data_IF_078561091926
#
_entry.id   IF_078561091926
#
_cell.length_a   1.000
_cell.length_b   1.000
_cell.length_c   1.000
_cell.angle_alpha   90.00
_cell.angle_beta   90.00
_cell.angle_gamma   90.00
#
_symmetry.space_group_name_H-M   'P 1'
#
loop_
_entity.id
_entity.type
_entity.pdbx_description
1 polymer ?
#
# COMPACT_ATOMS: atom_id res chain seq x y z
N UNK A 1 -23.44 34.62 0.54
CA UNK A 1 -22.18 34.48 -0.31
C UNK A 1 -21.16 33.69 1.00
N UNK A 2 -20.42 32.63 1.03
CA UNK A 2 -19.80 32.11 1.82
C UNK A 2 -18.46 32.79 1.54
N UNK A 3 -17.36 32.75 2.86
CA UNK A 3 -16.64 33.24 2.43
C UNK A 3 -15.31 33.05 1.23
N UNK A 4 -15.66 31.47 1.21
CA UNK A 4 -15.02 31.32 -0.27
C UNK A 4 -14.69 31.71 -2.05
N UNK A 5 -15.80 33.21 -1.67
CA UNK A 5 -16.41 33.53 -3.17
C UNK A 5 -15.28 34.79 -3.42
N UNK A 6 -14.70 35.38 -1.73
CA UNK A 6 -13.47 36.50 -2.05
C UNK A 6 -12.28 36.23 -2.18
N UNK A 7 -11.86 35.02 -3.00
CA UNK A 7 -10.53 34.68 -3.41
C UNK A 7 -10.78 33.65 -4.56
N UNK A 8 -10.46 33.80 -5.23
CA UNK A 8 -10.64 33.13 -6.77
C UNK A 8 -10.35 31.75 -6.62
N UNK A 9 -10.35 30.53 -6.45
CA UNK A 9 -10.40 29.38 -5.89
C UNK A 9 -11.21 28.11 -6.02
N UNK A 10 -10.82 27.64 -7.17
CA UNK A 10 -11.60 26.61 -8.06
C UNK A 10 -11.96 25.34 -6.82
N UNK A 11 -13.20 24.97 -7.10
CA UNK A 11 -14.05 24.23 -6.62
C UNK A 11 -13.20 22.77 -6.17
N UNK A 12 -13.36 22.77 -4.92
CA UNK A 12 -12.94 20.70 -4.84
C UNK A 12 -13.42 19.80 -4.78
N UNK A 13 -14.26 20.08 -5.16
CA UNK A 13 -15.81 19.33 -5.21
C UNK A 13 -15.91 18.63 -6.75
N UNK A 14 -16.11 19.38 -7.75
CA UNK A 14 -16.38 19.67 -8.84
C UNK A 14 -15.52 20.28 -9.72
N UNK A 15 -15.11 19.46 -11.05
CA UNK A 15 -14.29 20.12 -12.43
C UNK A 15 -14.94 21.58 -12.26
N UNK A 16 -13.67 22.73 -13.05
CA UNK A 16 -14.40 23.72 -13.85
C UNK A 16 -14.39 23.72 -15.13
N UNK A 17 -15.14 24.26 -15.85
CA UNK A 17 -15.43 24.30 -17.37
C UNK A 17 -14.11 24.48 -17.88
N UNK A 18 -13.76 23.81 -19.29
CA UNK A 18 -12.34 24.08 -19.96
C UNK A 18 -11.83 25.22 -20.29
N UNK A 19 -12.67 26.27 -20.34
CA UNK A 19 -12.51 27.87 -20.13
C UNK A 19 -11.61 28.14 -18.99
N UNK A 20 -12.70 27.94 -18.01
CA UNK A 20 -11.72 28.25 -16.24
C UNK A 20 -10.88 27.64 -15.78
N UNK A 21 -10.10 26.16 -16.50
CA UNK A 21 -9.27 25.73 -16.11
C UNK A 21 -7.81 26.76 -15.96
N UNK A 22 -7.17 26.38 -14.95
CA UNK A 22 -5.65 26.98 -14.88
C UNK A 22 -4.97 26.71 -15.83
N UNK A 23 -3.75 27.51 -16.11
CA UNK A 23 -3.24 26.93 -17.13
C UNK A 23 -1.87 25.94 -16.61
N UNK A 24 -1.83 24.92 -17.42
CA UNK A 24 -0.32 24.31 -16.67
C UNK A 24 0.23 23.35 -18.21
N UNK A 25 1.40 23.09 -17.61
CA UNK A 25 2.15 21.98 -18.69
C UNK A 25 2.42 20.84 -17.44
N UNK A 26 2.58 19.56 -18.48
CA UNK A 26 2.19 18.85 -17.48
C UNK A 26 4.20 18.46 -17.29
N UNK A 27 4.75 18.13 -16.09
CA UNK A 27 5.93 17.90 -15.73
C UNK A 27 6.35 16.31 -15.27
N UNK A 28 7.95 16.01 -15.46
CA UNK A 28 8.50 14.65 -15.30
C UNK A 28 7.77 14.33 -13.78
N UNK A 29 7.67 15.27 -12.67
CA UNK A 29 7.32 14.80 -11.79
C UNK A 29 5.63 14.00 -11.55
N UNK A 30 5.07 15.02 -12.43
CA UNK A 30 3.59 14.57 -12.47
C UNK A 30 3.47 13.38 -13.39
N UNK A 31 4.30 13.20 -14.11
CA UNK A 31 3.66 11.95 -14.99
C UNK A 31 4.46 10.34 -13.90
N UNK A 32 5.52 10.92 -13.21
CA UNK A 32 5.91 9.72 -12.14
C UNK A 32 4.88 9.38 -10.92
N UNK A 33 4.29 10.83 -10.55
CA UNK A 33 3.14 11.35 -10.60
C UNK A 33 1.64 10.16 -10.62
N UNK A 34 1.58 10.15 -11.86
CA UNK A 34 0.59 9.09 -12.23
C UNK A 34 0.91 7.87 -12.21
N UNK A 35 2.32 7.48 -12.38
CA UNK A 35 2.70 6.12 -12.45
C UNK A 35 1.89 5.75 -10.73
N UNK A 36 2.80 6.45 -10.19
CA UNK A 36 2.55 6.16 -8.76
C UNK A 36 1.17 5.77 -7.97
N UNK A 37 0.35 7.28 -8.86
CA UNK A 37 -1.35 6.73 -8.29
C UNK A 37 -1.94 5.60 -9.31
N UNK A 38 -1.32 5.09 -10.57
CA UNK A 38 -2.28 3.74 -11.06
C UNK A 38 -1.37 2.75 -9.95
N UNK A 39 -0.10 2.65 -10.05
CA UNK A 39 0.91 1.70 -9.27
C UNK A 39 -0.27 0.91 -7.81
N UNK A 40 -0.80 2.18 -7.01
CA UNK A 40 -1.32 2.83 -5.52
C UNK A 40 -3.04 1.81 -5.57
N UNK A 41 -3.56 2.59 -6.96
CA UNK A 41 -5.11 2.69 -7.21
C UNK A 41 -5.38 3.70 -6.81
N UNK A 42 -5.28 4.35 -5.56
CA UNK A 42 -5.81 5.38 -4.77
C UNK A 42 -4.70 5.63 -3.72
N UNK A 43 -4.55 6.95 -3.96
CA UNK A 43 -3.65 7.82 -2.90
C UNK A 43 -4.26 8.88 -2.30
N UNK A 44 -4.15 9.22 -0.94
CA UNK A 44 -4.34 10.41 -0.09
C UNK A 44 -3.52 11.44 -0.50
N UNK A 45 -4.34 13.08 -0.76
CA UNK A 45 -3.32 13.90 -0.55
C UNK A 45 -2.05 13.60 0.63
N UNK A 46 -1.83 13.40 1.67
CA UNK A 46 -0.63 13.30 2.63
C UNK A 46 0.67 12.05 2.11
N UNK A 47 0.19 11.34 1.08
CA UNK A 47 0.62 10.25 0.98
C UNK A 47 1.43 10.82 -0.54
N UNK A 48 0.61 11.57 -1.25
CA UNK A 48 1.39 11.89 -2.56
C UNK A 48 2.04 13.43 -2.27
N UNK A 49 1.59 14.06 -1.43
CA UNK A 49 2.69 15.37 -0.60
C UNK A 49 4.14 14.69 -0.41
N UNK A 50 3.98 13.76 0.53
CA UNK A 50 5.05 12.79 0.81
C UNK A 50 6.22 12.14 -0.09
N UNK A 51 5.45 11.67 -1.10
CA UNK A 51 5.93 11.38 -2.09
C UNK A 51 6.69 12.62 -3.14
N UNK A 52 6.52 13.26 -3.58
CA UNK A 52 6.22 13.96 -4.71
C UNK A 52 6.70 15.53 -4.55
N UNK A 53 6.73 16.36 -3.31
CA UNK A 53 6.68 17.65 -3.03
C UNK A 53 7.23 17.40 -1.66
N UNK A 54 7.53 18.91 -1.25
CA UNK A 54 8.37 19.59 -0.38
C UNK A 54 7.41 20.07 0.15
N UNK A 55 6.42 21.02 0.37
CA UNK A 55 5.34 21.20 1.09
C UNK A 55 3.97 21.07 0.79
N UNK A 56 3.41 20.88 1.25
CA UNK A 56 1.69 21.13 1.40
C UNK A 56 0.75 21.82 0.38
N UNK A 57 1.42 22.96 0.48
CA UNK A 57 0.42 24.10 -0.25
C UNK A 57 1.20 23.55 -1.82
N UNK A 58 1.65 23.78 -2.51
CA UNK A 58 2.18 23.08 -3.40
C UNK A 58 2.07 21.88 -4.31
N UNK A 59 2.16 20.91 -3.14
CA UNK A 59 0.98 19.68 -3.59
C UNK A 59 -0.05 19.78 -3.86
N UNK A 60 -1.14 20.43 -2.61
CA UNK A 60 -2.48 21.27 -2.98
C UNK A 60 -2.87 21.87 -4.98
N UNK A 61 -1.58 22.76 -4.71
CA UNK A 61 -1.87 23.53 -6.03
C UNK A 61 -1.70 22.47 -6.64
N UNK A 62 -0.62 21.71 -6.99
CA UNK A 62 -0.40 21.02 -8.46
C UNK A 62 -1.64 19.65 -8.38
N UNK A 63 -2.09 19.22 -7.27
CA UNK A 63 -3.10 18.09 -7.49
C UNK A 63 -4.49 18.71 -7.82
N UNK A 64 -4.42 20.13 -7.87
CA UNK A 64 -5.65 20.60 -7.52
C UNK A 64 -6.31 21.00 -9.69
N UNK A 65 -4.66 21.34 -9.94
CA UNK A 65 -4.33 21.46 -11.33
C UNK A 65 -4.45 20.31 -12.16
N UNK A 66 -3.67 18.90 -11.62
CA UNK A 66 -4.16 17.42 -12.66
C UNK A 66 -5.32 17.08 -12.03
N UNK A 67 -6.31 17.69 -11.06
CA UNK A 67 -7.53 17.09 -10.59
C UNK A 67 -8.55 18.53 -12.02
N UNK A 68 -8.31 19.02 -11.80
CA UNK A 68 -8.95 19.86 -12.90
C UNK A 68 -9.01 19.65 -14.51
N UNK A 69 -8.00 19.70 -15.24
CA UNK A 69 -7.38 18.91 -16.04
C UNK A 69 -7.39 17.54 -16.36
N UNK A 70 -8.25 16.59 -15.70
CA UNK A 70 -8.40 14.98 -16.02
C UNK A 70 -7.71 14.21 -16.08
N UNK A 71 -5.94 14.88 -15.41
CA UNK A 71 -4.75 13.46 -15.06
C UNK A 71 -5.39 12.94 -13.68
N UNK A 72 -5.91 13.31 -12.93
CA UNK A 72 -6.72 13.03 -11.90
C UNK A 72 -8.05 12.66 -11.65
N UNK A 73 -8.54 11.71 -10.80
CA UNK A 73 -9.77 11.54 -10.15
C UNK A 73 -9.15 12.29 -8.61
N UNK A 74 -10.68 12.43 -8.43
CA UNK A 74 -10.78 13.35 -6.50
C UNK A 74 -11.84 13.09 -5.90
N UNK A 75 -11.87 12.11 -4.95
CA UNK A 75 -12.80 11.94 -4.36
C UNK A 75 -12.55 12.04 -2.35
N UNK A 76 -13.75 11.59 -2.30
CA UNK A 76 -14.12 12.49 -0.52
C UNK A 76 -14.64 11.54 0.07
N UNK A 77 -14.15 11.21 1.16
CA UNK A 77 -14.84 10.22 2.25
C UNK A 77 -15.78 10.71 3.10
N UNK A 78 -17.24 10.90 2.66
CA UNK A 78 -18.35 11.31 3.48
C UNK A 78 -18.83 10.22 4.29
N UNK A 79 -18.27 10.18 5.32
CA UNK A 79 -18.75 8.93 6.64
C UNK A 79 -18.94 10.46 7.48
N UNK A 80 -20.13 10.04 8.55
CA UNK A 80 -19.86 11.03 10.25
C UNK A 80 -20.17 12.23 9.97
N UNK A 81 -21.45 12.12 10.24
CA UNK A 81 -22.38 13.42 10.39
C UNK A 81 -21.63 14.64 11.11
N UNK A 82 -20.64 14.04 12.04
CA UNK A 82 -19.97 14.76 13.14
C UNK A 82 -17.86 14.92 12.69
N UNK A 83 -18.13 14.60 11.36
CA UNK A 83 -16.53 14.81 11.24
C UNK A 83 -16.26 16.48 11.14
N UNK A 84 -14.73 16.65 11.55
CA UNK A 84 -14.20 17.35 11.32
C UNK A 84 -14.27 18.65 10.29
N UNK A 85 -14.63 19.64 9.95
CA UNK A 85 -14.28 19.92 8.55
C UNK A 85 -13.74 19.84 7.53
N UNK A 86 -13.35 19.11 6.74
CA UNK A 86 -13.15 18.27 5.39
C UNK A 86 -11.95 17.39 5.07
N UNK A 87 -12.44 15.99 4.84
CA UNK A 87 -12.43 14.85 4.95
C UNK A 87 -11.12 14.81 3.60
N UNK A 88 -10.25 13.91 3.98
CA UNK A 88 -8.92 14.43 3.15
C UNK A 88 -9.24 13.83 1.46
N UNK A 89 -8.97 14.55 0.83
CA UNK A 89 -8.47 14.18 -1.10
C UNK A 89 -8.58 12.83 -1.23
N UNK A 90 -8.85 11.71 -1.73
CA UNK A 90 -8.36 10.44 -2.41
C UNK A 90 -8.11 10.86 -3.60
N UNK A 91 -6.89 10.31 -4.29
CA UNK A 91 -6.58 10.67 -6.01
C UNK A 91 -6.61 9.12 -6.31
N UNK A 92 -7.19 8.57 -7.44
CA UNK A 92 -7.27 7.68 -8.73
C UNK A 92 -6.62 8.31 -10.11
N UNK A 93 -6.28 7.84 -11.26
CA UNK A 93 -6.02 8.13 -12.09
C UNK A 93 -6.92 8.14 -13.23
N UNK A 94 -7.13 9.68 -13.64
CA UNK A 94 -7.78 9.84 -14.56
C UNK A 94 -7.79 9.58 -16.15
N UNK A 95 -8.44 9.86 -16.86
CA UNK A 95 -8.99 9.62 -18.18
C UNK A 95 -7.66 9.91 -19.09
N UNK A 96 -6.53 11.46 -19.11
CA UNK A 96 -6.05 11.94 -19.53
C UNK A 96 -4.78 11.84 -18.83
N UNK A 97 -4.91 11.23 -17.95
CA UNK A 97 -3.65 10.65 -17.57
C UNK A 97 -3.41 9.04 -17.16
N UNK A 98 -4.44 8.41 -17.69
CA UNK A 98 -4.32 6.86 -17.88
C UNK A 98 -4.18 7.29 -19.60
N UNK A 99 -4.13 8.08 -20.60
CA UNK A 99 -3.65 7.97 -22.15
C UNK A 99 -2.30 8.75 -21.77
N UNK A 100 -1.54 9.27 -20.82
CA UNK A 100 -0.17 9.83 -20.42
C UNK A 100 0.63 8.37 -20.52
N UNK A 101 0.14 7.50 -19.33
CA UNK A 101 0.64 6.38 -18.99
C UNK A 101 0.78 5.00 -20.55
N UNK A 102 -0.20 5.56 -20.90
CA UNK A 102 0.37 4.53 -22.52
C UNK A 102 0.78 5.41 -23.41
N UNK A 103 0.75 6.29 -23.63
CA UNK A 103 1.44 7.28 -24.62
C UNK A 103 3.06 7.28 -24.29
N UNK A 104 2.72 7.51 -23.06
CA UNK A 104 4.33 8.11 -22.76
C UNK A 104 5.71 6.89 -22.27
N UNK A 105 4.89 6.09 -21.93
CA UNK A 105 5.37 5.17 -21.07
C UNK A 105 4.86 3.34 -21.63
N UNK A 106 4.09 3.41 -22.71
CA UNK A 106 3.77 1.94 -23.30
C UNK A 106 2.82 1.16 -22.54
N UNK A 107 2.21 1.62 -21.36
CA UNK A 107 1.52 0.94 -20.83
C UNK A 107 0.15 0.60 -21.96
N UNK A 108 0.03 -0.77 -21.46
CA UNK A 108 -1.48 -1.89 -21.87
C UNK A 108 -2.53 -1.42 -21.17
N UNK A 109 -3.44 -1.20 -21.90
CA UNK A 109 -4.85 -1.67 -21.28
C UNK A 109 -5.12 -2.23 -20.12
N UNK A 110 -4.46 -3.32 -20.34
CA UNK A 110 -4.52 -3.93 -18.56
C UNK A 110 -3.45 -3.79 -17.64
N UNK A 111 -2.70 -3.26 -18.21
CA UNK A 111 -1.96 -2.08 -17.19
C UNK A 111 -2.56 -0.59 -16.19
N UNK A 112 -3.49 -0.39 -16.89
CA UNK A 112 -4.31 0.70 -16.25
C UNK A 112 -5.42 0.52 -15.27
N UNK A 113 -5.10 0.37 -13.69
CA UNK A 113 -5.57 -0.04 -12.77
C UNK A 113 -6.58 0.85 -12.17
N UNK A 114 -8.04 0.75 -13.24
CA UNK A 114 -8.77 1.84 -12.92
C UNK A 114 -9.74 1.46 -11.65
N UNK A 115 -10.44 2.20 -11.35
CA UNK A 115 -11.79 1.44 -10.79
C UNK A 115 -12.84 1.30 -11.42
N UNK A 116 -12.75 -0.35 -11.43
CA UNK A 116 -14.09 -0.61 -11.86
C UNK A 116 -15.53 0.02 -11.65
N UNK A 117 -16.53 0.52 -12.44
CA UNK A 117 -17.95 1.31 -11.54
C UNK A 117 -17.53 2.46 -11.30
N UNK A 118 -16.31 3.05 -11.13
CA UNK A 118 -16.09 4.70 -10.65
C UNK A 118 -16.09 4.66 -9.02
N UNK A 119 -16.29 3.20 -8.20
CA UNK A 119 -16.57 3.79 -6.73
C UNK A 119 -15.56 2.02 -6.19
N UNK A 120 -14.86 2.39 -5.47
CA UNK A 120 -14.73 1.22 -4.34
C UNK A 120 -15.08 1.30 -3.61
N UNK A 121 -15.45 -0.02 -2.79
CA UNK A 121 -16.33 -0.22 -1.44
C UNK A 121 -15.29 0.33 -0.22
N UNK A 122 -16.19 0.86 0.59
CA UNK A 122 -15.21 1.91 1.62
C UNK A 122 -14.11 0.87 2.36
N UNK A 123 -14.36 -0.13 3.12
CA UNK A 123 -13.83 -1.24 3.91
C UNK A 123 -12.66 -1.60 3.03
N UNK A 124 -12.79 -1.80 1.65
CA UNK A 124 -11.59 -2.23 0.50
C UNK A 124 -10.84 -1.12 0.09
N UNK A 125 -11.45 0.03 0.12
CA UNK A 125 -10.84 1.43 0.27
C UNK A 125 -9.53 1.86 1.14
N UNK A 126 -10.59 1.43 2.26
CA UNK A 126 -9.32 2.09 3.27
C UNK A 126 -8.51 0.78 3.79
N UNK A 127 -8.67 -0.13 3.72
CA UNK A 127 -7.59 -1.47 3.88
C UNK A 127 -6.64 -0.77 2.65
N UNK A 128 -7.16 -0.83 1.63
CA UNK A 128 -6.47 -0.25 0.44
C UNK A 128 -5.54 0.67 1.12
N UNK A 129 -5.53 1.82 0.90
CA UNK A 129 -5.45 3.34 1.87
C UNK A 129 -3.90 2.86 3.23
N UNK A 130 -4.44 1.72 3.51
CA UNK A 130 -3.25 1.33 4.74
C UNK A 130 -2.32 0.36 3.94
N UNK A 131 -2.71 -0.47 3.09
CA UNK A 131 -1.14 -0.97 2.26
C UNK A 131 -0.47 -0.16 1.63
N UNK A 132 -1.01 1.00 1.19
CA UNK A 132 -0.26 1.88 0.58
C UNK A 132 0.08 3.07 1.74
N UNK A 133 -0.28 3.05 2.24
CA UNK A 133 0.57 4.17 3.96
C UNK A 133 2.06 3.28 4.11
N UNK A 134 2.01 1.84 4.12
CA UNK A 134 3.20 1.13 4.32
C UNK A 134 4.04 0.96 3.19
N UNK A 135 3.74 0.80 1.87
CA UNK A 135 4.04 1.02 0.58
C UNK A 135 5.04 2.76 0.39
N UNK A 136 4.48 3.66 0.55
CA UNK A 136 4.97 5.46 0.91
C UNK A 136 6.03 5.14 1.59
N UNK A 137 5.99 4.50 2.83
CA UNK A 137 6.75 4.60 4.10
C UNK A 137 8.38 3.89 3.82
N UNK A 138 7.91 2.56 2.97
CA UNK A 138 9.08 1.71 2.36
C UNK A 138 9.93 2.63 1.36
N UNK A 139 8.79 3.18 0.54
CA UNK A 139 9.53 3.80 -0.78
C UNK A 139 10.13 5.34 -0.31
N UNK A 140 9.68 5.43 0.52
CA UNK A 140 10.54 6.57 1.37
C UNK A 140 11.82 6.36 2.29
N UNK A 141 11.94 5.55 3.12
CA UNK A 141 12.80 5.04 3.38
C UNK A 141 13.71 4.44 2.66
N UNK A 142 13.13 3.77 1.42
CA UNK A 142 14.14 3.41 0.36
C UNK A 142 15.07 4.62 -0.51
N UNK A 143 15.03 5.61 0.15
CA UNK A 143 15.74 6.50 -0.72
C UNK A 143 17.00 7.16 -0.11
N UNK A 144 17.11 6.42 1.75
CA UNK A 144 18.01 6.75 2.12
C UNK A 144 19.52 5.93 1.41
N UNK A 145 21.03 6.08 2.05
CA UNK A 145 21.68 5.17 1.31
C UNK A 145 22.03 4.17 1.41
N UNK A 146 21.98 3.17 0.71
CA UNK A 146 22.60 1.71 0.94
C UNK A 146 20.85 1.00 0.93
N UNK A 147 20.34 1.50 0.79
CA UNK A 147 18.85 0.69 0.52
C UNK A 147 18.10 0.91 -0.96
N UNK A 148 17.18 0.31 -1.37
CA UNK A 148 16.84 0.12 -2.55
C UNK A 148 15.57 -0.45 -2.52
N UNK A 149 14.46 -0.72 -3.13
CA UNK A 149 13.51 -1.13 -3.21
C UNK A 149 12.98 -1.09 -4.92
N UNK A 150 13.85 -2.59 -5.10
CA UNK A 150 13.95 -3.02 -5.84
C UNK A 150 12.58 -3.87 -6.90
N UNK A 151 11.87 -3.75 -6.13
CA UNK A 151 10.21 -4.47 -6.57
C UNK A 151 9.27 -4.21 -5.83
N UNK A 152 7.98 -4.41 -6.47
CA UNK A 152 6.66 -3.92 -5.44
C UNK A 152 5.84 -4.72 -6.44
N UNK A 153 5.34 -5.82 -5.75
CA UNK A 153 3.96 -6.52 -6.28
C UNK A 153 2.99 -6.74 -5.43
N UNK A 154 2.31 -6.24 -5.59
CA UNK A 154 0.80 -6.11 -4.89
C UNK A 154 -0.56 -7.85 -5.39
N UNK A 155 -1.54 -7.59 -3.80
CA UNK A 155 -1.92 -8.56 -4.70
C UNK A 155 -2.96 -9.10 -6.55
N UNK A 156 -3.06 -8.10 -6.87
CA UNK A 156 -3.60 -7.64 -7.87
C UNK A 156 -2.47 -9.38 -8.52
N UNK A 157 -1.62 -8.88 -8.77
CA UNK A 157 -0.37 -9.35 -9.38
C UNK A 157 -0.15 -10.88 -8.64
N UNK A 158 -0.39 -11.16 -8.13
CA UNK A 158 -1.04 -13.00 -7.26
C UNK A 158 -1.91 -13.20 -8.01
N UNK A 159 -3.12 -12.68 -7.61
CA UNK A 159 -4.29 -12.93 -8.77
C UNK A 159 -4.34 -13.35 -9.83
N UNK A 160 -3.42 -12.39 -10.75
CA UNK A 160 -2.96 -12.64 -12.56
C UNK A 160 -2.32 -14.09 -12.65
N UNK A 161 -1.49 -14.15 -12.00
CA UNK A 161 -0.62 -15.25 -11.92
C UNK A 161 -0.73 -16.39 -10.19
N UNK A 162 -1.75 -16.97 -9.69
CA UNK A 162 -1.98 -17.45 -9.02
C UNK A 162 -1.38 -18.69 -8.45
N UNK A 163 -0.41 -18.85 -7.56
CA UNK A 163 0.09 -20.13 -6.47
C UNK A 163 -1.04 -20.50 -5.44
N UNK A 164 -0.92 -22.22 -5.40
CA UNK A 164 -1.55 -22.86 -4.78
C UNK A 164 -1.05 -23.91 -3.81
N UNK A 165 -1.56 -23.69 -2.24
CA UNK A 165 -1.07 -24.68 -1.71
C UNK A 165 -2.30 -25.58 -1.15
N UNK A 166 -2.15 -27.10 -0.52
CA UNK A 166 -3.02 -28.04 -0.01
C UNK A 166 -3.09 -27.83 1.43
N UNK A 167 -4.00 -27.58 2.10
CA UNK A 167 -4.72 -27.08 3.47
C UNK A 167 -5.33 -28.21 3.93
N UNK A 168 -5.02 -28.97 5.02
CA UNK A 168 -6.31 -29.90 5.34
C UNK A 168 -6.86 -29.05 6.52
N UNK A 169 -8.50 -29.53 6.17
CA UNK A 169 -9.21 -28.43 6.82
C UNK A 169 -9.51 -29.50 8.21
N UNK A 170 -10.21 -29.08 9.42
CA UNK A 170 -10.77 -29.62 9.94
C UNK A 170 -11.49 -30.95 9.81
N UNK A 171 -11.89 -31.29 8.87
CA UNK A 171 -12.50 -32.53 8.37
C UNK A 171 -11.58 -33.69 8.02
N UNK A 172 -10.32 -33.15 7.90
CA UNK A 172 -8.92 -34.20 7.38
C UNK A 172 -9.34 -33.85 5.72
N UNK A 173 -9.78 -33.09 4.98
CA UNK A 173 -10.06 -32.85 3.57
C UNK A 173 -8.38 -31.66 2.93
N UNK A 174 -8.22 -32.19 2.07
CA UNK A 174 -7.27 -31.40 1.19
C UNK A 174 -8.28 -30.18 0.80
N UNK A 175 -7.94 -29.29 0.86
CA UNK A 175 -8.46 -27.86 0.14
C UNK A 175 -7.35 -27.37 -0.45
N UNK A 176 -7.58 -27.08 -2.22
CA UNK A 176 -6.89 -25.63 -2.49
C UNK A 176 -6.67 -24.43 -2.03
N UNK A 177 -6.07 -24.14 -1.50
CA UNK A 177 -5.70 -22.55 -1.02
C UNK A 177 -4.98 -21.40 -2.17
N UNK A 178 -5.22 -20.74 -2.61
CA UNK A 178 -4.39 -19.93 -3.09
C UNK A 178 -2.87 -18.89 -2.22
N UNK A 179 -2.24 -18.19 -2.52
CA UNK A 179 -0.96 -17.54 -1.48
C UNK A 179 -1.50 -16.14 -2.31
N UNK A 180 -2.16 -15.09 -1.62
CA UNK A 180 -2.29 -13.85 -1.98
C UNK A 180 -1.78 -13.04 -0.81
N UNK A 181 -0.46 -12.21 -0.64
CA UNK A 181 -0.12 -11.68 0.17
C UNK A 181 -0.24 -9.94 -0.39
N UNK A 182 -1.12 -8.98 1.04
CA UNK A 182 -1.34 -7.61 0.39
C UNK A 182 -0.32 -7.28 -0.16
N UNK A 183 0.87 -7.34 0.31
CA UNK A 183 2.31 -6.80 -1.31
C UNK A 183 2.84 -7.86 -0.78
N UNK A 184 3.98 -8.23 -1.70
CA UNK A 184 5.38 -8.30 -1.82
C UNK A 184 6.59 -7.88 -2.62
N UNK A 185 7.50 -7.34 -1.80
CA UNK A 185 8.47 -6.47 -2.00
C UNK A 185 9.94 -7.07 -1.87
N UNK A 186 11.03 -6.09 -3.05
CA UNK A 186 12.08 -6.54 -2.56
C UNK A 186 13.38 -4.96 -2.23
N UNK A 187 13.69 -5.52 -0.99
CA UNK A 187 14.52 -4.30 -0.73
C UNK A 187 15.96 -4.58 -0.76
N UNK A 188 16.81 -4.14 -1.69
CA UNK A 188 17.97 -4.35 -1.76
C UNK A 188 18.42 -3.81 -0.23
N UNK A 189 19.91 -3.75 0.49
CA UNK A 189 20.72 -3.25 1.58
C UNK A 189 21.86 -3.50 1.46
N UNK A 190 22.69 -2.97 2.11
CA UNK A 190 24.21 -2.92 2.52
C UNK A 190 24.32 -4.61 2.98
N UNK A 191 23.47 -5.08 3.15
CA UNK A 191 23.67 -7.03 3.77
C UNK A 191 23.20 -7.68 2.93
N UNK A 192 23.55 -6.96 1.75
CA UNK A 192 22.37 -8.26 0.33
C UNK A 192 20.80 -7.84 0.42
N UNK A 193 19.89 -8.74 -0.39
CA UNK A 193 19.02 -8.23 -0.72
C UNK A 193 17.82 -9.52 0.34
N UNK A 194 16.75 -8.40 0.84
CA UNK A 194 15.64 -9.07 1.49
C UNK A 194 14.78 -8.80 0.65
N UNK A 195 13.40 -10.08 1.19
CA UNK A 195 12.64 -9.96 0.38
C UNK A 195 11.15 -10.33 1.33
N UNK A 196 10.01 -9.85 1.15
CA UNK A 196 9.09 -9.52 2.31
C UNK A 196 7.60 -9.83 1.90
N UNK A 197 6.57 -10.60 2.84
CA UNK A 197 5.27 -10.63 2.37
C UNK A 197 5.18 -9.64 3.17
N UNK A 198 3.76 -8.90 3.25
CA UNK A 198 3.07 -8.04 4.17
C UNK A 198 1.32 -8.32 3.90
N UNK A 199 1.31 -8.10 5.22
CA UNK A 199 0.07 -8.22 6.10
C UNK A 199 -0.82 -7.27 6.69
N UNK A 200 -1.49 -6.58 6.46
CA UNK A 200 -2.03 -5.27 6.82
C UNK A 200 -3.38 -5.67 7.48
N UNK A 201 -3.47 -5.76 9.00
CA UNK A 201 -4.76 -6.05 9.63
C UNK A 201 -5.00 -4.86 10.47
N UNK A 202 -6.75 -4.33 9.61
CA UNK A 202 -6.94 -3.18 10.03
C UNK A 202 -7.97 -3.38 11.57
N UNK A 203 -8.05 -5.10 12.46
CA UNK A 203 -8.56 -4.89 13.10
C UNK A 203 -10.01 -5.17 12.95
N UNK A 204 -10.85 -5.16 11.68
CA UNK A 204 -11.90 -5.30 11.31
C UNK A 204 -12.70 -6.75 10.91
N UNK A 205 -11.63 -7.63 11.03
CA UNK A 205 -11.70 -8.75 10.26
C UNK A 205 -11.46 -9.82 11.76
N UNK A 206 -11.99 -10.56 12.00
CA UNK A 206 -12.07 -11.58 12.96
C UNK A 206 -11.05 -12.11 12.82
N UNK A 207 -10.47 -12.39 13.74
CA UNK A 207 -9.01 -13.45 14.08
C UNK A 207 -8.72 -14.84 13.51
N UNK A 208 -10.32 -15.34 13.67
CA UNK A 208 -10.47 -16.83 12.69
C UNK A 208 -10.13 -16.75 11.46
N UNK A 209 -10.06 -15.63 10.47
CA UNK A 209 -9.71 -15.63 9.48
C UNK A 209 -8.40 -15.49 8.80
N UNK A 210 -7.87 -14.65 9.93
CA UNK A 210 -5.95 -14.52 9.90
C UNK A 210 -5.47 -16.18 9.94
N UNK A 211 -6.17 -17.37 11.01
CA UNK A 211 -5.22 -17.96 11.04
C UNK A 211 -5.07 -19.18 9.75
N UNK A 212 -5.78 -19.25 8.55
CA UNK A 212 -5.71 -19.65 7.20
C UNK A 212 -4.61 -19.29 6.58
N UNK A 213 -4.32 -17.47 6.91
CA UNK A 213 -3.87 -17.44 5.76
C UNK A 213 -1.99 -18.00 6.57
N UNK A 214 -2.04 -17.82 7.62
CA UNK A 214 -1.03 -18.14 8.15
C UNK A 214 -0.73 -19.83 7.79
N UNK A 215 -1.45 -20.69 7.96
CA UNK A 215 -1.31 -21.96 7.33
C UNK A 215 -1.31 -21.92 5.78
N UNK A 216 -1.64 -21.51 4.73
CA UNK A 216 -1.03 -20.98 3.39
C UNK A 216 0.55 -21.03 3.24
N UNK A 217 0.68 -20.16 4.05
CA UNK A 217 2.05 -19.40 3.97
C UNK A 217 3.28 -20.40 4.34
N UNK A 218 3.02 -21.26 5.86
CA UNK A 218 3.59 -22.34 5.96
C UNK A 218 4.04 -23.48 5.19
N UNK A 219 2.79 -23.40 4.46
CA UNK A 219 2.47 -25.01 3.40
C UNK A 219 3.44 -23.92 2.17
N UNK A 220 3.30 -22.92 2.07
CA UNK A 220 3.90 -22.49 0.42
C UNK A 220 5.44 -22.26 0.75
N UNK A 221 5.80 -21.83 1.93
CA UNK A 221 7.43 -22.47 1.82
C UNK A 221 7.96 -23.51 2.18
N UNK A 222 6.74 -24.45 3.40
CA UNK A 222 7.52 -25.86 3.37
C UNK A 222 7.58 -26.68 2.06
N UNK A 223 6.39 -26.53 1.32
CA UNK A 223 6.71 -27.07 -0.21
C UNK A 223 7.71 -26.79 -1.02
N UNK A 224 8.51 -25.60 -0.72
CA UNK A 224 9.30 -25.14 -1.76
C UNK A 224 8.90 -24.49 -3.14
N UNK A 225 7.57 -23.92 -2.40
CA UNK A 225 7.22 -23.85 -4.39
C UNK A 225 7.46 -21.80 -4.12
N UNK A 226 7.34 -21.30 -2.79
CA UNK A 226 7.92 -19.94 -2.74
C UNK A 226 9.31 -19.72 -3.26
N UNK A 227 10.51 -20.79 -3.13
CA UNK A 227 11.67 -21.33 -3.34
C UNK A 227 11.64 -21.15 -5.06
N UNK A 228 11.10 -21.94 -5.90
CA UNK A 228 10.83 -21.92 -6.82
C UNK A 228 10.02 -21.12 -7.91
N UNK A 229 8.99 -20.01 -7.58
CA UNK A 229 8.36 -18.68 -7.89
C UNK A 229 9.46 -17.66 -7.57
N UNK A 230 10.34 -17.24 -6.31
CA UNK A 230 11.14 -16.24 -5.94
C UNK A 230 12.67 -16.98 -6.25
N UNK A 231 13.14 -17.79 -6.45
CA UNK A 231 14.53 -18.10 -6.70
C UNK A 231 15.44 -17.90 -5.51
N UNK A 232 14.78 -17.99 -4.42
CA UNK A 232 15.33 -17.71 -2.74
C UNK A 232 14.49 -18.59 -1.47
N UNK A 233 15.18 -18.84 -0.95
CA UNK A 233 14.60 -19.13 0.34
C UNK A 233 14.91 -18.23 1.04
N UNK A 234 15.03 -16.88 1.22
CA UNK A 234 14.83 -15.55 2.32
C UNK A 234 13.49 -15.30 2.07
N UNK A 235 12.65 -15.25 2.99
CA UNK A 235 11.59 -14.57 3.17
C UNK A 235 11.22 -14.09 4.66
N UNK A 236 10.94 -12.87 4.59
CA UNK A 236 10.40 -12.42 6.05
C UNK A 236 8.78 -11.96 6.07
N UNK A 237 7.88 -12.19 6.58
CA UNK A 237 6.57 -12.01 6.65
C UNK A 237 5.98 -10.95 7.62
N UNK A 238 5.98 -9.93 7.00
CA UNK A 238 5.98 -8.65 8.18
C UNK A 238 3.80 -8.68 8.12
N UNK A 239 3.84 -8.17 9.34
CA UNK A 239 2.44 -8.16 9.86
C UNK A 239 2.27 -6.39 10.39
N UNK A 240 1.66 -6.01 9.90
CA UNK A 240 1.19 -4.70 10.57
C UNK A 240 -0.36 -4.30 10.84
N UNK A 241 -0.32 -3.98 12.21
CA UNK A 241 -1.45 -4.30 13.09
C UNK A 241 -2.27 -2.99 13.24
N UNK A 242 -3.18 -2.73 13.34
CA UNK A 242 -3.84 -1.07 13.72
C UNK A 242 -3.85 -0.61 15.21
N UNK A 243 -3.18 -1.50 16.07
CA UNK A 243 -2.89 -1.16 17.11
C UNK A 243 -2.10 -2.32 17.77
N UNK A 244 -1.55 -2.27 19.06
CA UNK A 244 -0.25 -3.25 19.95
C UNK A 244 -1.01 -4.21 20.52
N UNK A 245 -3.02 -3.74 20.86
CA UNK A 245 -3.06 -5.31 21.65
C UNK A 245 -3.61 -6.22 20.31
N UNK A 246 -3.82 -5.27 19.07
CA UNK A 246 -4.41 -6.33 17.63
C UNK A 246 -3.04 -6.81 17.52
N UNK A 247 -1.69 -6.25 17.69
CA UNK A 247 -0.53 -6.94 17.00
C UNK A 247 -0.07 -7.96 18.10
N UNK A 248 -0.29 -7.97 19.60
CA UNK A 248 -0.33 -9.34 20.11
C UNK A 248 -1.22 -10.46 20.45
N UNK A 249 -2.30 -9.76 19.99
CA UNK A 249 -3.49 -10.94 19.28
C UNK A 249 -2.65 -11.71 18.17
N UNK A 250 -2.50 -11.32 17.28
CA UNK A 250 -1.96 -11.86 15.76
C UNK A 250 -0.55 -12.43 16.39
N UNK A 251 0.42 -11.84 16.85
CA UNK A 251 1.42 -12.83 17.43
C UNK A 251 1.14 -14.05 18.00
N UNK A 252 0.08 -14.39 18.80
CA UNK A 252 -0.20 -15.29 19.92
C UNK A 252 -1.27 -16.45 18.74
N UNK A 253 -1.79 -16.04 17.46
CA UNK A 253 -1.86 -16.68 16.58
C UNK A 253 -1.17 -17.35 15.45
N UNK A 254 -0.65 -16.73 15.55
CA UNK A 254 1.21 -17.02 14.53
C UNK A 254 1.64 -18.22 15.28
N UNK A 255 1.62 -18.01 16.53
CA UNK A 255 2.42 -18.73 17.15
C UNK A 255 2.25 -20.16 17.32
N UNK A 256 0.74 -20.61 17.16
CA UNK A 256 -0.14 -21.18 17.65
C UNK A 256 0.01 -22.29 16.22
N UNK A 257 -0.13 -21.69 15.29
CA UNK A 257 0.09 -22.24 13.98
C UNK A 257 1.62 -22.40 13.35
N UNK A 258 2.03 -22.14 14.24
CA UNK A 258 3.46 -22.93 14.53
C UNK A 258 4.23 -22.11 13.57
N UNK A 259 4.25 -20.65 13.32
CA UNK A 259 5.17 -19.80 12.87
C UNK A 259 6.38 -19.51 13.58
N UNK A 260 7.57 -19.18 12.94
CA UNK A 260 8.62 -19.11 13.57
C UNK A 260 9.19 -17.68 13.23
N UNK A 261 11.07 -17.25 13.35
CA UNK A 261 11.24 -16.14 13.58
C UNK A 261 11.18 -15.35 12.09
N UNK A 262 10.88 -15.77 11.00
CA UNK A 262 10.45 -15.30 9.84
C UNK A 262 9.10 -14.23 9.59
N UNK A 263 8.40 -14.04 11.00
CA UNK A 263 7.13 -13.35 10.95
C UNK A 263 7.65 -12.25 11.73
N UNK A 264 7.43 -10.85 11.71
CA UNK A 264 7.76 -9.49 12.39
C UNK A 264 6.65 -8.83 12.24
N UNK A 265 5.83 -8.18 13.44
CA UNK A 265 5.61 -7.32 13.71
C UNK A 265 5.47 -5.99 14.28
N UNK A 266 4.84 -4.83 13.80
CA UNK A 266 4.51 -3.43 14.27
C UNK A 266 2.87 -3.27 13.86
N UNK A 267 3.10 -1.93 14.81
CA UNK A 267 1.54 -1.17 14.05
C UNK A 267 1.64 -0.30 13.32
N UNK A 268 0.46 0.20 12.68
CA UNK A 268 0.38 1.31 11.24
C UNK A 268 0.84 2.71 11.99
N UNK A 269 0.45 2.99 13.35
CA UNK A 269 1.13 4.41 13.97
C UNK A 269 2.68 4.48 14.41
N UNK A 270 3.55 3.28 14.40
CA UNK A 270 4.34 3.49 14.53
C UNK A 270 5.44 2.97 13.14
N UNK A 271 4.89 2.80 11.83
CA UNK A 271 5.57 2.57 10.73
C UNK A 271 5.38 4.08 9.72
N UNK A 272 6.52 4.51 9.79
CA UNK A 272 7.25 5.41 9.08
C UNK A 272 7.85 5.72 8.39
N UNK A 273 8.54 7.00 7.37
CA UNK A 273 9.88 6.69 6.43
C UNK A 273 10.92 6.77 7.28
N UNK A 274 10.95 7.01 8.64
CA UNK A 274 11.83 7.23 9.48
C UNK A 274 12.26 6.03 10.10
N UNK A 275 11.42 5.52 10.40
CA UNK A 275 11.16 3.65 11.24
C UNK A 275 11.43 2.45 10.58
N UNK A 276 10.47 2.42 9.53
CA UNK A 276 10.31 1.24 9.18
C UNK A 276 11.00 0.24 8.76
N UNK A 277 12.45 0.79 8.52
CA UNK A 277 13.71 -0.02 8.32
C UNK A 277 14.44 -0.18 9.14
N UNK A 278 14.98 1.36 10.06
CA UNK A 278 16.31 1.28 11.07
C UNK A 278 15.58 1.35 12.18
N UNK A 279 14.43 1.55 12.57
CA UNK A 279 14.62 1.95 13.99
C UNK A 279 13.61 0.50 15.10
N UNK A 280 14.31 0.58 15.76
CA UNK A 280 13.32 -0.77 16.72
C UNK A 280 12.15 -0.42 17.11
N UNK A 281 11.36 -1.14 15.84
CA UNK A 281 9.44 -0.83 15.91
C UNK A 281 9.06 -2.08 15.47
N UNK A 282 9.89 -3.44 15.40
CA UNK A 282 9.35 -4.69 14.82
C UNK A 282 9.83 -5.67 15.78
N UNK A 283 8.73 -6.65 16.56
CA UNK A 283 9.28 -7.89 16.76
C UNK A 283 8.91 -8.85 15.89
N UNK A 284 10.28 -9.68 16.08
CA UNK A 284 10.59 -10.81 15.83
C UNK A 284 9.58 -11.51 16.33
N UNK A 285 9.03 -13.06 15.62
CA UNK A 285 8.08 -13.74 16.83
C UNK A 285 9.03 -14.61 17.38
N UNK A 286 9.30 -15.10 18.52
CA UNK A 286 9.91 -15.63 19.54
C UNK A 286 11.01 -14.33 20.02
N UNK A 287 10.75 -13.38 19.80
CA UNK A 287 11.86 -12.25 20.66
C UNK A 287 11.13 -11.63 21.31
N UNK A 288 11.40 -10.92 22.63
CA UNK A 288 11.10 -9.60 23.26
C UNK A 288 11.22 -8.63 23.29
N UNK A 289 11.96 -8.50 22.66
CA UNK A 289 12.79 -7.43 22.41
C UNK A 289 12.23 -6.47 20.99
N UNK A 290 12.21 -5.33 20.85
CA UNK A 290 12.21 -5.07 19.60
C UNK A 290 13.08 -4.33 18.76
N UNK A 291 12.86 -4.71 17.64
CA UNK A 291 14.34 -5.11 16.30
C UNK A 291 14.52 -3.93 14.97
N UNK A 292 14.92 -3.62 14.32
CA UNK A 292 14.87 -2.65 13.51
C UNK A 292 15.00 -3.71 12.38
N UNK A 293 14.16 -3.34 11.16
CA UNK A 293 13.97 -4.62 10.09
C UNK A 293 15.10 -4.81 9.32
N UNK A 294 16.00 -3.87 8.82
CA UNK A 294 17.47 -4.06 8.90
C UNK A 294 18.07 -3.87 9.29
N UNK A 295 19.39 -5.01 10.44
CA UNK A 295 20.06 -4.54 11.45
C UNK A 295 21.41 -3.34 11.08
N UNK A 296 21.36 -2.38 12.12
CA UNK A 296 22.31 -1.40 11.63
C UNK A 296 23.36 -2.47 11.40
N UNK A 297 24.17 -1.68 11.07
CA UNK A 297 26.08 -2.05 10.30
C UNK A 297 26.74 -2.45 12.12
#
# INVERSE_FOLDING_TARGET
>A
MTDDEKRGRLPRHRRVAESERPPMVLTERDCELLRMVNACRALRTDQLEALFFGSRSTAQFRLAKLFHHEYLNRHFLSVVSDAPARSPAIYTLGKRGAQVLVSRFGYERGDLRLPKGGTLGWHLLEHLLAINSFRVAITLAARAPGFQLSSWLDETVFRAKPDYVQIQDRSGRLRKKPVFPDGYFVLSTPRGTARFFLEVDRGTEELSRFSPQIAVYEAYVASGQYQARFQTKSLRILVVASSEKRSASLQRVVARMGGDGKYWFATLDQVNSQTVLTAPIWRQLGENRLQPLIGGG
#
